data_IF_734431836956
#
_entry.id   IF_734431836956
#
_cell.length_a   1.000
_cell.length_b   1.000
_cell.length_c   1.000
_cell.angle_alpha   90.00
_cell.angle_beta   90.00
_cell.angle_gamma   90.00
#
_symmetry.space_group_name_H-M   'P 1'
#
loop_
_entity.id
_entity.type
_entity.pdbx_description
1 polymer ?
#
# COMPACT_ATOMS: atom_id res chain seq x y z
N UNK A 1 10.44 13.95 -13.88
CA UNK A 1 11.42 14.70 -14.70
C UNK A 1 12.30 15.39 -14.04
N UNK A 2 13.69 15.04 -14.78
CA UNK A 2 14.83 15.85 -14.24
C UNK A 2 15.32 16.61 -15.53
N UNK A 3 15.03 17.83 -15.81
CA UNK A 3 15.36 18.49 -17.22
C UNK A 3 16.98 18.64 -17.02
N UNK A 4 18.00 18.75 -16.31
CA UNK A 4 19.20 19.04 -16.20
C UNK A 4 20.06 17.68 -16.72
N UNK A 5 19.27 16.84 -17.20
CA UNK A 5 19.64 15.60 -18.28
C UNK A 5 18.92 15.40 -19.20
N UNK A 6 20.06 15.00 -20.32
CA UNK A 6 19.64 15.18 -21.88
C UNK A 6 18.94 13.88 -22.04
N UNK A 7 17.48 13.61 -22.34
CA UNK A 7 17.12 12.01 -22.44
C UNK A 7 18.04 11.32 -23.67
N UNK A 8 18.73 11.66 -24.25
CA UNK A 8 19.79 10.69 -25.20
C UNK A 8 20.99 10.19 -24.32
N UNK A 9 21.02 10.78 -22.77
CA UNK A 9 22.42 10.23 -22.80
C UNK A 9 21.78 9.06 -21.59
N UNK A 10 20.42 9.52 -20.82
CA UNK A 10 20.50 8.86 -19.85
C UNK A 10 18.27 9.19 -19.61
N UNK A 11 17.77 8.06 -20.81
CA UNK A 11 16.26 8.52 -20.49
C UNK A 11 15.73 8.04 -19.24
N UNK A 12 15.93 7.01 -18.25
CA UNK A 12 15.43 7.13 -17.26
C UNK A 12 15.36 8.23 -15.88
N UNK A 13 16.69 8.16 -16.02
CA UNK A 13 17.34 9.52 -15.35
C UNK A 13 16.50 11.07 -15.63
N UNK A 14 16.28 11.11 -16.81
CA UNK A 14 15.27 12.26 -17.54
C UNK A 14 13.92 12.30 -17.09
N UNK A 15 13.34 10.99 -17.05
CA UNK A 15 11.67 11.21 -16.92
C UNK A 15 11.70 10.61 -15.36
N UNK A 16 12.46 10.27 -14.96
CA UNK A 16 12.40 9.34 -13.12
C UNK A 16 13.33 10.20 -12.40
N UNK A 17 13.96 11.17 -12.56
CA UNK A 17 14.74 11.43 -11.87
C UNK A 17 14.60 12.25 -10.61
N UNK A 18 13.42 13.26 -10.99
CA UNK A 18 12.88 13.93 -9.34
C UNK A 18 12.46 12.93 -9.14
N UNK A 19 11.61 12.29 -9.05
CA UNK A 19 10.83 11.02 -8.33
C UNK A 19 12.08 10.39 -7.28
N UNK A 20 12.90 9.72 -7.89
CA UNK A 20 15.03 9.74 -7.30
C UNK A 20 15.23 10.41 -5.93
N UNK A 21 15.07 11.87 -6.71
CA UNK A 21 15.77 12.74 -5.88
C UNK A 21 14.94 12.99 -4.29
N UNK A 22 13.11 12.52 -5.13
CA UNK A 22 12.26 13.36 -3.46
C UNK A 22 11.66 12.14 -2.94
N UNK A 23 11.83 11.14 -3.26
CA UNK A 23 10.94 9.93 -2.66
C UNK A 23 12.15 9.06 -1.71
N UNK A 24 11.57 8.60 -0.79
CA UNK A 24 12.53 8.11 0.13
C UNK A 24 11.18 6.65 0.31
N UNK A 25 12.61 5.83 0.50
CA UNK A 25 12.00 4.37 0.80
C UNK A 25 11.10 4.67 2.74
N UNK A 26 10.21 4.32 2.55
CA UNK A 26 9.55 4.09 4.43
C UNK A 26 10.21 2.94 4.76
N UNK A 27 10.49 2.74 6.32
CA UNK A 27 11.05 1.41 7.23
C UNK A 27 10.30 0.12 6.88
N UNK A 28 8.80 0.45 6.62
CA UNK A 28 8.37 -0.95 6.62
C UNK A 28 8.83 -1.64 4.89
N UNK A 29 9.31 -0.92 4.15
CA UNK A 29 9.59 -1.37 3.04
C UNK A 29 11.20 -1.64 2.11
N UNK A 30 11.60 -2.43 1.26
CA UNK A 30 12.74 -2.42 0.57
C UNK A 30 12.94 -1.97 -0.37
N UNK A 31 11.97 -1.34 -0.94
CA UNK A 31 11.74 -0.77 -2.41
C UNK A 31 10.63 0.11 -2.84
N UNK A 32 10.76 1.59 -2.90
CA UNK A 32 9.47 2.24 -3.50
C UNK A 32 9.46 2.83 -4.95
N UNK A 33 8.14 2.30 -5.73
CA UNK A 33 8.06 2.48 -7.09
C UNK A 33 6.43 2.68 -7.59
N UNK A 34 5.85 3.18 -8.51
CA UNK A 34 4.76 3.56 -8.81
C UNK A 34 3.76 2.28 -8.21
N UNK A 35 3.50 0.93 -8.46
CA UNK A 35 3.25 0.28 -8.43
C UNK A 35 2.59 0.00 -6.59
N UNK A 36 4.26 0.13 -5.44
CA UNK A 36 4.08 0.60 -4.26
C UNK A 36 2.99 1.34 -3.81
N UNK A 37 2.84 2.52 -4.83
CA UNK A 37 1.50 3.60 -4.41
C UNK A 37 0.06 3.22 -4.78
N UNK A 38 0.10 2.49 -5.88
CA UNK A 38 -1.14 1.49 -6.24
C UNK A 38 -1.64 0.51 -4.95
N UNK A 39 -0.87 -0.12 -4.65
CA UNK A 39 -0.53 -1.30 -3.55
C UNK A 39 -1.31 -0.83 -2.19
N UNK A 40 -0.38 0.69 -2.01
CA UNK A 40 -1.31 0.95 -0.36
C UNK A 40 -2.15 1.55 0.06
N UNK A 41 -2.77 2.05 -1.62
CA UNK A 41 -3.91 2.46 -1.74
C UNK A 41 -5.28 1.50 -1.71
N UNK A 42 -4.87 0.82 -2.89
CA UNK A 42 -5.23 -0.71 -2.42
C UNK A 42 -5.90 -1.69 -1.09
N UNK A 43 -4.47 -1.28 -0.76
CA UNK A 43 -4.70 -1.95 0.86
C UNK A 43 -5.40 -1.11 1.84
N UNK A 44 -5.57 -0.03 1.80
CA UNK A 44 -6.00 1.14 2.44
C UNK A 44 -7.95 0.54 2.01
N UNK A 45 -8.30 0.70 0.98
CA UNK A 45 -9.58 0.52 0.06
C UNK A 45 -10.20 -0.97 0.77
N UNK A 46 -9.04 -2.08 0.65
CA UNK A 46 -9.52 -3.33 1.10
C UNK A 46 -9.42 -3.68 2.92
N UNK A 47 -8.97 -2.68 4.28
CA UNK A 47 -9.26 -2.75 5.26
C UNK A 47 -10.16 -2.18 5.24
N UNK A 48 -10.67 -0.29 4.48
CA UNK A 48 -12.36 -0.11 4.76
C UNK A 48 -13.10 -1.55 5.04
N UNK A 49 -13.07 -2.16 3.51
CA UNK A 49 -14.16 -3.11 2.93
C UNK A 49 -14.31 -4.59 3.72
N UNK A 50 -13.12 -4.95 4.26
CA UNK A 50 -13.28 -5.66 5.24
C UNK A 50 -13.01 -5.72 6.81
N UNK A 51 -13.30 -4.27 7.09
CA UNK A 51 -13.53 -3.86 8.27
C UNK A 51 -15.10 -4.12 9.12
N UNK A 52 -15.72 -3.95 8.84
CA UNK A 52 -17.17 -3.82 8.97
C UNK A 52 -17.71 -5.63 8.92
N UNK A 53 -18.58 -5.81 9.82
CA UNK A 53 -19.14 -6.91 9.65
C UNK A 53 -20.57 -7.14 9.19
N UNK A 54 -20.90 -6.72 8.39
CA UNK A 54 -22.65 -6.85 7.71
C UNK A 54 -23.38 -8.17 7.87
N UNK A 55 -24.10 -8.59 8.73
CA UNK A 55 -25.11 -9.76 8.68
C UNK A 55 -25.53 -10.43 7.59
N UNK A 56 -25.78 -9.54 6.80
CA UNK A 56 -26.78 -9.77 5.39
C UNK A 56 -26.13 -10.46 4.02
N UNK A 57 -24.64 -10.47 4.24
CA UNK A 57 -23.73 -10.58 2.73
C UNK A 57 -23.68 -12.32 2.93
N UNK A 58 -23.27 -12.80 1.80
CA UNK A 58 -23.25 -13.93 1.16
C UNK A 58 -21.70 -14.69 2.39
N UNK A 59 -22.15 -16.17 2.99
CA UNK A 59 -21.36 -17.20 3.33
C UNK A 59 -19.86 -17.01 3.40
N UNK A 60 -19.35 -16.56 1.74
CA UNK A 60 -17.96 -16.69 1.30
C UNK A 60 -17.66 -15.15 2.15
N UNK A 61 -18.20 -13.76 1.91
CA UNK A 61 -17.64 -12.62 2.35
C UNK A 61 -17.75 -12.75 4.11
N UNK A 62 -18.48 -13.22 4.51
CA UNK A 62 -18.75 -13.25 6.15
C UNK A 62 -17.29 -14.13 6.66
N UNK A 63 -16.65 -15.02 5.53
CA UNK A 63 -15.92 -16.04 5.82
C UNK A 63 -14.05 -14.68 5.78
N UNK A 64 -14.12 -14.39 4.71
CA UNK A 64 -13.27 -13.46 4.29
C UNK A 64 -13.10 -12.27 5.64
N UNK A 65 -14.07 -11.68 6.16
CA UNK A 65 -14.14 -10.62 6.64
C UNK A 65 -13.97 -11.51 8.41
N UNK A 66 -14.63 -12.52 8.72
CA UNK A 66 -14.09 -12.76 10.09
C UNK A 66 -12.82 -13.75 10.03
N UNK A 67 -11.85 -14.09 8.98
CA UNK A 67 -10.47 -14.32 8.44
C UNK A 67 -9.75 -13.04 9.13
N UNK A 68 -10.05 -11.99 8.27
CA UNK A 68 -9.55 -10.49 8.38
C UNK A 68 -9.42 -9.95 10.07
N UNK A 69 -10.66 -10.32 10.47
CA UNK A 69 -10.87 -9.80 11.77
C UNK A 69 -9.59 -10.88 12.58
N UNK A 70 -10.07 -12.04 12.58
CA UNK A 70 -8.84 -12.99 13.04
C UNK A 70 -8.06 -12.58 13.55
N UNK A 71 -7.22 -11.65 12.30
CA UNK A 71 -5.31 -10.80 12.48
C UNK A 71 -5.50 -10.04 12.85
N UNK A 72 -5.86 -8.58 12.77
CA UNK A 72 -6.57 -7.29 12.86
C UNK A 72 -6.42 -7.36 14.60
N UNK A 73 -8.11 -7.97 14.94
CA UNK A 73 -7.89 -8.05 17.15
C UNK A 73 -6.66 -8.90 17.69
N UNK A 74 -6.16 -9.32 16.76
CA UNK A 74 -4.53 -9.89 17.68
C UNK A 74 -3.67 -8.40 17.76
N UNK A 75 -3.84 -7.62 16.53
CA UNK A 75 -2.38 -6.80 16.65
C UNK A 75 -3.63 -5.64 17.93
N UNK A 76 -4.72 -5.27 17.83
CA UNK A 76 -5.45 -4.58 18.74
C UNK A 76 -5.09 -5.15 20.17
N UNK A 77 -5.04 -6.16 20.81
CA UNK A 77 -4.74 -6.61 21.88
C UNK A 77 -3.26 -6.65 22.26
N UNK A 78 -2.75 -5.91 21.41
CA UNK A 78 -0.71 -5.64 21.37
C UNK A 78 -1.03 -4.21 21.58
N UNK A 79 -1.55 -3.39 21.24
CA UNK A 79 -1.65 -1.92 20.99
C UNK A 79 -2.78 -0.93 22.80
N UNK A 80 -3.11 -2.13 23.52
CA UNK A 80 -4.04 -2.02 24.11
C UNK A 80 -3.40 -2.23 25.70
N UNK A 81 -1.97 -2.25 25.88
CA UNK A 81 -1.21 -2.31 27.09
C UNK A 81 0.12 -1.21 27.06
#
# INVERSE_FOLDING_TARGET
>A
MDFAVSPCDDFYRFVCGNYMKTTTIPDDKTSVNTFTVIVDELEEQLKLALGDTDNEEISSIQKVKRYYQSCINKLWNFRGD
#
